data_IF_880688949167
#
_entry.id   IF_880688949167
#
_cell.length_a   1.000
_cell.length_b   1.000
_cell.length_c   1.000
_cell.angle_alpha   90.00
_cell.angle_beta   90.00
_cell.angle_gamma   90.00
#
_symmetry.space_group_name_H-M   'P 1'
#
loop_
_entity.id
_entity.type
_entity.pdbx_description
1 polymer ?
#
# COMPACT_ATOMS: atom_id res chain seq x y z
N UNK A 1 12.41 6.99 19.92
CA UNK A 1 12.31 8.11 19.53
C UNK A 1 11.49 7.64 18.33
N UNK A 2 9.30 7.37 17.54
CA UNK A 2 9.53 6.73 17.07
C UNK A 2 8.91 7.94 16.10
N UNK A 3 9.78 8.20 14.47
CA UNK A 3 9.18 9.06 13.76
C UNK A 3 8.05 9.40 13.37
N UNK A 4 7.34 10.67 13.26
CA UNK A 4 5.76 11.01 13.24
C UNK A 4 6.45 10.98 11.66
N UNK A 5 5.25 10.61 10.87
CA UNK A 5 5.04 10.82 9.46
C UNK A 5 3.77 11.86 9.66
N UNK A 6 3.92 12.55 8.86
CA UNK A 6 2.80 13.17 9.07
C UNK A 6 2.02 13.50 7.59
N UNK A 7 1.29 12.70 7.30
CA UNK A 7 1.05 13.21 5.82
C UNK A 7 -0.10 14.18 5.53
N UNK A 8 0.47 15.64 4.85
CA UNK A 8 -0.09 16.26 4.01
C UNK A 8 -0.88 15.79 2.61
N UNK A 9 -2.14 16.27 2.86
CA UNK A 9 -3.39 15.92 2.13
C UNK A 9 -3.92 15.29 1.10
N UNK A 10 -2.44 15.52 0.24
CA UNK A 10 -2.98 15.32 -1.17
C UNK A 10 -1.55 14.77 -2.56
N UNK A 11 0.04 14.67 -1.43
CA UNK A 11 1.11 14.59 -2.20
C UNK A 11 1.70 13.34 -1.04
N UNK A 12 1.30 13.04 -0.40
CA UNK A 12 2.17 11.51 0.91
C UNK A 12 1.97 10.22 0.23
N UNK A 13 2.86 9.69 -0.29
CA UNK A 13 2.74 7.77 -0.58
C UNK A 13 4.34 7.53 0.69
N UNK A 14 3.68 7.24 1.70
CA UNK A 14 4.34 6.72 2.67
C UNK A 14 5.39 5.58 2.42
N UNK A 15 6.45 5.72 2.13
CA UNK A 15 7.12 3.91 2.08
C UNK A 15 7.89 3.93 3.29
N UNK A 16 7.80 2.71 3.65
CA UNK A 16 8.57 2.00 4.61
C UNK A 16 7.92 0.89 5.26
N UNK A 17 8.64 0.13 6.75
CA UNK A 17 9.66 1.53 7.80
C UNK A 17 11.16 0.99 6.93
N UNK A 18 11.12 -0.07 5.94
CA UNK A 18 12.28 -0.55 5.62
C UNK A 18 11.94 -1.20 4.30
N UNK A 19 13.36 -1.22 3.06
CA UNK A 19 13.23 -2.23 1.80
C UNK A 19 13.11 -3.46 2.13
N UNK A 20 12.61 -4.22 1.42
CA UNK A 20 13.15 -5.86 1.73
C UNK A 20 13.55 -6.13 0.16
N UNK A 21 14.68 -6.84 0.15
CA UNK A 21 15.00 -7.23 -1.00
C UNK A 21 14.45 -8.65 -1.93
N UNK A 22 14.44 -8.49 -2.82
CA UNK A 22 13.75 -9.73 -3.58
C UNK A 22 14.16 -11.01 -3.66
N UNK A 23 15.15 -11.53 -2.92
CA UNK A 23 15.67 -12.53 -2.32
C UNK A 23 15.33 -13.16 -1.20
N UNK A 24 14.37 -11.78 -0.38
CA UNK A 24 13.39 -12.49 0.74
C UNK A 24 12.18 -13.39 0.30
N UNK A 25 11.74 -12.02 -0.82
CA UNK A 25 10.68 -12.09 -1.42
C UNK A 25 10.85 -12.73 -2.51
N UNK A 26 10.56 -14.22 -2.75
CA UNK A 26 10.35 -14.63 -4.30
C UNK A 26 9.08 -14.59 -5.19
N UNK A 27 8.12 -14.54 -4.40
CA UNK A 27 7.53 -14.55 -5.21
C UNK A 27 6.23 -13.08 -4.35
N UNK A 28 5.99 -12.21 -4.97
CA UNK A 28 5.70 -11.07 -4.89
C UNK A 28 3.72 -11.12 -4.89
N UNK A 29 3.49 -12.34 -5.15
CA UNK A 29 2.34 -12.14 -5.82
C UNK A 29 1.32 -13.50 -5.01
N UNK A 30 1.80 -13.52 -3.85
CA UNK A 30 1.05 -14.62 -2.90
C UNK A 30 1.21 -14.00 -1.27
N UNK A 31 1.31 -12.79 -1.29
CA UNK A 31 1.05 -11.88 -0.02
C UNK A 31 -0.14 -11.34 0.52
N UNK A 32 -0.08 -11.49 1.88
CA UNK A 32 -1.30 -11.50 2.67
C UNK A 32 -1.27 -9.75 2.57
N UNK A 33 -2.45 -8.76 2.43
CA UNK A 33 -2.14 -7.66 2.35
C UNK A 33 -3.58 -7.06 3.58
N UNK A 34 -3.26 -6.37 4.39
CA UNK A 34 -4.26 -5.62 5.42
C UNK A 34 -4.18 -4.27 5.52
N UNK A 35 -5.17 -3.80 5.79
CA UNK A 35 -5.42 -2.13 6.61
C UNK A 35 -6.44 -2.27 6.84
N UNK A 36 -6.26 -1.98 8.83
CA UNK A 36 -6.31 -1.14 9.37
C UNK A 36 -6.68 0.08 9.76
N UNK A 37 -7.53 0.75 10.34
CA UNK A 37 -8.25 1.89 10.60
C UNK A 37 -8.73 2.28 11.98
N UNK A 38 -8.29 3.01 12.49
CA UNK A 38 -8.45 2.79 14.24
C UNK A 38 -8.75 1.21 14.74
N UNK A 39 -7.88 0.65 14.46
CA UNK A 39 -7.95 -1.02 14.96
C UNK A 39 -9.46 -1.98 13.88
N UNK A 40 -9.76 -1.12 13.31
CA UNK A 40 -11.05 -2.07 12.59
C UNK A 40 -10.10 -1.86 11.12
N UNK A 41 -10.28 -3.67 11.01
CA UNK A 41 -10.01 -4.29 9.52
C UNK A 41 -11.10 -3.52 8.27
N UNK A 42 -9.96 -2.63 7.48
CA UNK A 42 -10.46 -2.06 6.44
C UNK A 42 -10.66 -3.22 5.31
N UNK A 43 -9.01 -3.71 4.78
CA UNK A 43 -9.00 -4.28 3.81
C UNK A 43 -8.26 -5.50 4.21
N UNK A 44 -8.35 -6.76 3.52
CA UNK A 44 -7.96 -7.89 3.79
C UNK A 44 -7.62 -9.11 3.04
N UNK A 45 -6.90 -8.40 1.87
CA UNK A 45 -6.64 -9.43 0.75
C UNK A 45 -5.73 -10.09 0.26
N UNK A 46 -5.01 -10.65 -0.97
CA UNK A 46 -3.86 -10.85 -1.35
C UNK A 46 -3.25 -10.84 -2.43
N UNK A 47 -1.90 -10.22 -2.77
CA UNK A 47 -1.37 -9.94 -3.77
C UNK A 47 -1.77 -10.95 -5.22
N UNK A 48 -2.15 -12.06 -4.88
CA UNK A 48 -2.93 -12.58 -6.28
C UNK A 48 -3.60 -12.35 -6.75
N UNK A 49 -4.58 -11.58 -6.18
CA UNK A 49 -5.78 -10.71 -6.67
C UNK A 49 -5.33 -9.47 -7.82
N UNK A 50 -4.66 -9.31 -8.11
CA UNK A 50 -3.79 -8.29 -8.94
C UNK A 50 -3.71 -8.61 -10.02
N UNK A 51 -4.99 -7.35 -10.87
CA UNK A 51 -5.28 -7.50 -12.37
C UNK A 51 -3.83 -8.15 -12.69
N UNK A 52 -2.63 -7.17 -13.08
CA UNK A 52 -1.05 -7.31 -13.46
C UNK A 52 -0.27 -7.90 -12.67
N UNK A 53 0.43 -8.84 -12.96
CA UNK A 53 1.37 -8.78 -11.99
C UNK A 53 2.68 -7.67 -11.75
N UNK A 54 3.64 -7.56 -10.58
CA UNK A 54 4.75 -7.42 -10.53
C UNK A 54 5.41 -7.27 -11.75
N UNK A 55 6.04 -8.20 -12.48
CA UNK A 55 6.55 -8.14 -13.31
C UNK A 55 6.17 -7.55 -14.68
N UNK A 56 4.58 -7.91 -14.81
CA UNK A 56 4.17 -7.49 -16.17
C UNK A 56 4.01 -5.57 -15.64
N UNK A 57 3.58 -5.17 -14.71
CA UNK A 57 3.55 -3.81 -14.74
C UNK A 57 5.25 -3.08 -14.68
N UNK A 58 6.15 -3.93 -14.10
CA UNK A 58 7.64 -3.66 -14.72
C UNK A 58 7.59 -3.41 -16.08
N UNK A 59 7.45 -4.56 -16.41
CA UNK A 59 7.48 -4.95 -18.16
C UNK A 59 6.56 -3.58 -18.67
N UNK A 60 5.69 -3.37 -18.63
CA UNK A 60 4.82 -2.19 -19.12
C UNK A 60 5.57 -0.83 -19.05
N UNK A 61 5.92 -0.34 -17.70
CA UNK A 61 6.19 0.48 -17.42
C UNK A 61 7.95 0.71 -18.54
N UNK A 62 8.42 -0.26 -18.50
CA UNK A 62 9.83 -0.12 -19.05
C UNK A 62 10.06 0.20 -20.86
N UNK A 63 8.62 -0.10 -21.03
CA UNK A 63 8.29 0.36 -22.16
C UNK A 63 8.72 1.80 -23.16
N UNK A 64 7.89 2.83 -22.11
CA UNK A 64 7.77 3.72 -22.25
C UNK A 64 9.03 4.71 -21.09
N UNK A 65 9.45 4.04 -20.43
CA UNK A 65 10.58 4.82 -19.74
C UNK A 65 12.39 4.02 -19.08
N UNK A 66 12.65 4.59 -19.00
CA UNK A 66 13.69 3.87 -18.15
C UNK A 66 13.92 3.57 -16.77
N UNK A 67 13.59 2.67 -16.04
CA UNK A 67 13.73 2.62 -14.90
C UNK A 67 15.25 2.60 -14.28
N UNK A 68 15.55 3.47 -13.35
CA UNK A 68 16.36 3.15 -12.67
C UNK A 68 16.53 2.90 -10.94
N UNK A 69 17.51 2.28 -10.22
CA UNK A 69 17.62 2.09 -9.25
C UNK A 69 17.20 2.99 -8.50
N UNK A 70 16.50 2.78 -7.11
CA UNK A 70 15.66 4.07 -6.46
C UNK A 70 14.08 4.17 -7.43
N UNK A 71 13.55 3.86 -8.51
CA UNK A 71 12.40 3.64 -8.79
C UNK A 71 11.85 3.54 -7.95
N UNK A 72 10.34 4.24 -7.94
CA UNK A 72 8.99 3.24 -6.81
C UNK A 72 7.76 3.38 -7.98
N UNK A 73 7.35 2.27 -8.18
CA UNK A 73 6.02 1.94 -8.85
C UNK A 73 4.86 1.66 -7.54
N UNK A 74 4.57 2.12 -7.20
CA UNK A 74 2.70 1.86 -6.93
C UNK A 74 1.92 1.24 -7.99
N UNK A 75 1.84 -0.31 -7.53
CA UNK A 75 0.99 -1.35 -8.07
C UNK A 75 -0.69 -1.02 -8.15
N UNK A 76 -1.18 0.29 -7.49
CA UNK A 76 -2.34 0.14 -7.00
C UNK A 76 -2.81 -0.20 -5.62
N UNK A 77 -4.56 -0.64 -5.56
CA UNK A 77 -4.81 -0.84 -3.62
C UNK A 77 -5.88 -2.21 -4.71
N UNK A 78 -5.74 -3.05 -3.12
CA UNK A 78 -6.95 -3.67 -2.89
C UNK A 78 -7.98 -3.39 -3.15
N UNK A 79 -9.07 -4.52 -3.49
CA UNK A 79 -10.69 -3.82 -3.16
C UNK A 79 -11.28 -3.63 -2.00
N UNK A 80 -12.23 -2.93 -1.55
CA UNK A 80 -12.98 -2.44 -0.50
C UNK A 80 -12.02 -0.90 -0.27
N UNK A 81 -12.05 -0.22 -1.46
CA UNK A 81 -11.64 1.22 -1.02
C UNK A 81 -12.99 2.19 -0.48
N UNK A 82 -12.89 2.99 -0.14
CA UNK A 82 -14.59 3.97 0.01
C UNK A 82 -15.35 3.98 -1.02
N UNK A 83 -14.06 4.61 -1.78
CA UNK A 83 -14.98 5.34 -3.49
C UNK A 83 -15.84 3.84 -3.61
N UNK A 84 -15.41 2.54 -3.63
CA UNK A 84 -15.95 1.58 -4.08
C UNK A 84 -17.20 1.15 -3.05
N UNK A 85 -17.92 1.87 -2.53
CA UNK A 85 -19.11 1.68 -1.48
C UNK A 85 -20.26 2.54 -1.70
N UNK A 86 -21.36 1.82 -1.42
CA UNK A 86 -21.95 2.90 -1.55
C UNK A 86 -22.38 4.12 -0.65
N UNK A 87 -22.73 4.77 -1.03
CA UNK A 87 -22.22 6.46 -0.97
C UNK A 87 -22.75 6.72 0.87
N UNK A 88 -23.96 6.12 1.10
CA UNK A 88 -24.38 5.98 2.63
C UNK A 88 -23.13 5.68 3.45
N UNK A 89 -22.70 4.33 3.24
CA UNK A 89 -21.55 3.69 3.88
C UNK A 89 -20.23 3.93 3.83
N UNK A 90 -19.79 5.38 2.70
CA UNK A 90 -18.11 6.35 2.83
C UNK A 90 -18.58 6.85 3.90
N UNK A 91 -17.25 5.81 5.18
CA UNK A 91 -16.60 6.68 6.34
C UNK A 91 -15.55 7.07 5.50
N UNK A 92 -15.38 8.32 5.58
CA UNK A 92 -14.03 9.40 5.06
C UNK A 92 -13.16 9.45 6.11
N UNK A 93 -11.38 9.02 5.90
CA UNK A 93 -10.67 9.23 7.04
C UNK A 93 -10.38 11.03 7.32
N UNK A 94 -10.32 11.05 8.64
CA UNK A 94 -9.85 12.36 9.39
C UNK A 94 -8.79 12.54 10.17
N UNK A 95 -8.59 13.82 10.41
CA UNK A 95 -7.39 14.65 11.25
C UNK A 95 -7.35 13.06 12.77
N UNK A 96 -5.97 12.62 13.00
CA UNK A 96 -6.31 11.74 14.15
C UNK A 96 -6.14 10.54 13.44
N UNK A 97 -6.92 10.18 12.17
CA UNK A 97 -7.12 8.68 12.35
C UNK A 97 -5.87 8.01 12.39
N UNK A 98 -5.70 6.42 12.45
CA UNK A 98 -5.01 5.73 12.79
C UNK A 98 -4.89 4.54 11.54
N UNK A 99 -4.14 5.35 10.73
CA UNK A 99 -4.01 3.76 9.80
C UNK A 99 -2.42 2.63 9.34
N UNK A 100 -2.95 1.48 9.42
CA UNK A 100 -1.92 0.61 9.29
C UNK A 100 -1.96 -0.27 8.65
N UNK A 101 -1.46 -0.31 7.41
CA UNK A 101 -0.94 -1.58 6.48
C UNK A 101 -0.05 -2.46 6.95
N UNK A 102 -0.07 -3.80 6.64
CA UNK A 102 0.54 -4.38 6.82
C UNK A 102 0.71 -5.86 5.32
N UNK A 103 1.75 -6.07 4.89
CA UNK A 103 1.63 -6.54 4.20
C UNK A 103 2.84 -7.68 4.27
N UNK A 104 2.18 -9.46 4.65
CA UNK A 104 3.26 -10.03 4.51
C UNK A 104 4.58 -10.48 4.56
N UNK A 105 5.51 -11.04 5.34
CA UNK A 105 7.16 -10.95 5.24
C UNK A 105 7.19 -9.55 5.16
N UNK A 106 6.96 -8.20 4.62
CA UNK A 106 6.88 -7.23 4.50
C UNK A 106 6.86 -6.16 5.55
N UNK A 107 6.25 -6.23 7.01
CA UNK A 107 6.02 -5.93 8.09
C UNK A 107 4.77 -4.47 7.91
N UNK A 108 4.46 -4.16 8.80
CA UNK A 108 3.81 -3.36 9.20
C UNK A 108 3.71 -1.89 8.48
N UNK A 109 3.65 -0.60 7.86
CA UNK A 109 3.63 0.86 7.76
C UNK A 109 2.31 1.21 8.56
N UNK A 110 2.83 2.18 9.60
CA UNK A 110 1.44 2.61 10.21
C UNK A 110 1.75 4.15 10.75
N UNK A 111 0.77 5.19 10.36
CA UNK A 111 0.21 6.58 10.07
C UNK A 111 -0.58 7.09 10.41
N UNK A 112 -0.45 8.06 10.74
CA UNK A 112 -1.13 8.88 11.61
C UNK A 112 -1.67 9.89 10.95
N UNK A 113 -3.31 10.48 10.63
CA UNK A 113 -3.25 11.77 9.43
C UNK A 113 -3.31 12.72 10.77
N UNK A 114 -2.82 13.97 10.25
CA UNK A 114 -2.45 14.98 10.22
C UNK A 114 -4.30 16.05 10.27
#
# INVERSE_FOLDING_TARGET
>A
MRPRWEIIPFTAAPVGPYVVTADQIPDPQTLRVTTHVNGELRQNNNTNDMIFTCAQIVSYCSRYMTLMPGDIIYTGTPQVVILGRPVEQRVWLKAGDRVVTEVEKLGALEVTLA
#
